data_IF_919792153475
#
_entry.id   IF_919792153475
#
_cell.length_a   1.000
_cell.length_b   1.000
_cell.length_c   1.000
_cell.angle_alpha   90.00
_cell.angle_beta   90.00
_cell.angle_gamma   90.00
#
_symmetry.space_group_name_H-M   'P 1'
#
loop_
_entity.id
_entity.type
_entity.pdbx_description
1 polymer ?
#
# COMPACT_ATOMS: atom_id res chain seq x y z
N UNK A 1 14.39 -9.57 20.43
CA UNK A 1 14.06 -8.14 20.11
C UNK A 1 12.77 -7.19 19.39
N UNK A 2 12.95 -6.58 19.43
CA UNK A 2 12.11 -5.57 19.14
C UNK A 2 11.50 -5.62 17.62
N UNK A 3 12.56 -5.46 16.62
CA UNK A 3 12.57 -5.35 15.20
C UNK A 3 11.10 -6.38 14.49
N UNK A 4 11.34 -7.62 15.29
CA UNK A 4 9.72 -8.67 14.76
C UNK A 4 8.33 -7.66 14.87
N UNK A 5 8.36 -6.65 15.42
CA UNK A 5 7.46 -5.84 16.10
C UNK A 5 7.15 -4.70 15.01
N UNK A 6 8.05 -4.48 14.67
CA UNK A 6 8.21 -3.24 13.11
C UNK A 6 7.33 -3.83 12.44
N UNK A 7 6.75 -2.89 11.66
CA UNK A 7 6.20 -2.94 9.93
C UNK A 7 7.02 -2.06 9.97
N UNK A 8 8.00 -2.85 8.70
CA UNK A 8 8.30 -1.78 7.28
C UNK A 8 7.53 -1.21 6.05
N UNK A 9 7.49 -0.19 6.04
CA UNK A 9 6.71 0.52 4.99
C UNK A 9 7.04 1.33 3.85
N UNK A 10 8.08 1.75 2.87
CA UNK A 10 8.00 3.15 2.43
C UNK A 10 7.95 3.33 1.36
N UNK A 11 7.59 4.46 0.71
CA UNK A 11 7.31 4.95 -0.98
C UNK A 11 8.65 5.72 -0.88
N UNK A 12 9.65 5.03 -2.25
CA UNK A 12 10.01 6.11 -2.95
C UNK A 12 9.94 5.98 -4.14
N UNK A 13 10.68 7.23 -4.73
CA UNK A 13 10.21 7.38 -6.18
C UNK A 13 11.82 7.77 -7.30
N UNK A 14 11.67 7.21 -8.38
CA UNK A 14 12.72 7.27 -9.50
C UNK A 14 12.19 8.27 -10.58
N UNK A 15 12.82 9.21 -10.98
CA UNK A 15 12.80 9.32 -12.04
C UNK A 15 13.72 8.94 -13.56
N UNK A 16 12.78 8.15 -14.15
CA UNK A 16 13.21 7.84 -15.37
C UNK A 16 12.81 8.47 -16.81
N UNK A 17 13.10 8.70 -17.91
CA UNK A 17 12.62 9.60 -19.00
C UNK A 17 12.23 10.53 -18.66
N UNK A 18 12.06 11.65 -17.75
CA UNK A 18 10.96 12.36 -17.63
C UNK A 18 9.31 12.10 -16.28
N UNK A 19 9.32 10.27 -16.59
CA UNK A 19 8.41 9.88 -15.55
C UNK A 19 8.57 10.00 -14.40
N UNK A 20 7.84 9.67 -13.23
CA UNK A 20 8.23 9.29 -11.89
C UNK A 20 7.67 7.82 -11.52
N UNK A 21 8.50 7.12 -11.10
CA UNK A 21 8.41 5.73 -11.16
C UNK A 21 8.50 5.21 -9.81
N UNK A 22 7.50 5.11 -9.15
CA UNK A 22 7.36 5.13 -7.62
C UNK A 22 7.31 3.18 -6.93
N UNK A 23 7.81 3.03 -5.93
CA UNK A 23 7.64 1.56 -5.44
C UNK A 23 7.40 1.89 -4.03
N UNK A 24 6.33 1.24 -3.73
CA UNK A 24 5.27 0.95 -2.55
C UNK A 24 6.23 -0.36 -2.14
N UNK A 25 6.80 -0.28 -1.44
CA UNK A 25 8.03 -1.48 -0.19
C UNK A 25 7.22 -1.96 0.98
N UNK A 26 6.61 -3.01 1.13
CA UNK A 26 6.26 -3.08 2.48
C UNK A 26 6.92 -4.60 2.78
N UNK A 27 6.55 -4.89 4.01
CA UNK A 27 6.54 -6.27 5.05
C UNK A 27 5.43 -6.44 4.61
N UNK A 28 5.28 -8.44 3.80
CA UNK A 28 4.36 -8.89 4.08
C UNK A 28 3.40 -9.69 5.29
N UNK A 29 2.56 -9.15 5.95
CA UNK A 29 1.82 -9.18 7.63
C UNK A 29 1.59 -10.64 7.52
N UNK A 30 1.39 -11.45 6.14
CA UNK A 30 0.93 -12.68 5.91
C UNK A 30 1.76 -13.74 6.29
N UNK A 31 2.75 -13.61 6.55
CA UNK A 31 3.73 -14.17 7.14
C UNK A 31 5.26 -13.24 8.02
N UNK A 32 4.99 -12.83 9.26
CA UNK A 32 5.34 -11.67 10.05
C UNK A 32 6.60 -12.13 10.08
N UNK A 33 7.20 -13.48 10.18
CA UNK A 33 8.45 -14.29 10.56
C UNK A 33 9.14 -14.25 9.76
N UNK A 34 8.81 -14.40 8.08
CA UNK A 34 9.29 -14.73 7.04
C UNK A 34 10.58 -13.47 6.62
N UNK A 35 10.23 -12.17 6.91
CA UNK A 35 10.85 -11.20 6.35
C UNK A 35 10.43 -10.78 4.92
N UNK A 36 9.44 -11.14 4.52
CA UNK A 36 8.98 -11.29 3.14
C UNK A 36 8.26 -9.62 2.61
N UNK A 37 9.59 -9.23 1.82
CA UNK A 37 9.13 -7.67 0.79
C UNK A 37 8.20 -8.10 -0.37
N UNK A 38 7.13 -7.15 -0.14
CA UNK A 38 6.43 -6.68 -0.96
C UNK A 38 6.73 -5.47 -1.87
N UNK A 39 6.90 -5.54 -3.43
CA UNK A 39 7.35 -3.85 -3.67
C UNK A 39 5.96 -3.99 -4.85
N UNK A 40 5.47 -2.79 -4.87
CA UNK A 40 4.23 -2.54 -5.83
C UNK A 40 4.86 -1.03 -6.80
N UNK A 41 5.28 -1.63 -7.54
CA UNK A 41 6.16 -0.80 -8.67
C UNK A 41 4.89 -0.07 -9.49
N UNK A 42 5.02 1.13 -9.63
CA UNK A 42 3.74 1.49 -10.54
C UNK A 42 4.13 3.52 -11.14
N UNK A 43 4.16 3.67 -12.16
CA UNK A 43 4.14 4.99 -12.60
C UNK A 43 3.09 5.85 -12.07
N UNK A 44 3.46 7.45 -11.88
CA UNK A 44 2.01 8.40 -11.49
C UNK A 44 2.63 9.33 -11.94
N UNK A 45 2.01 10.47 -12.37
CA UNK A 45 1.85 11.50 -12.03
C UNK A 45 1.47 12.19 -10.44
N UNK A 46 1.87 13.85 -10.14
CA UNK A 46 1.51 13.82 -8.97
C UNK A 46 0.58 14.13 -9.22
N UNK A 47 -0.53 14.00 -9.54
CA UNK A 47 -2.14 14.07 -9.28
C UNK A 47 -2.40 12.83 -9.04
N UNK A 48 -2.04 11.82 -9.99
CA UNK A 48 -2.38 10.31 -10.00
C UNK A 48 -2.02 9.89 -8.70
N UNK A 49 -0.44 10.36 -7.99
CA UNK A 49 -0.38 10.15 -6.74
C UNK A 49 -1.02 10.70 -5.79
N UNK A 50 -1.49 11.99 -5.72
CA UNK A 50 -2.52 12.23 -4.63
C UNK A 50 -3.76 11.50 -4.68
N UNK A 51 -4.48 10.87 -5.97
CA UNK A 51 -5.51 10.06 -6.30
C UNK A 51 -5.78 8.53 -5.40
N UNK A 52 -4.46 8.17 -5.92
CA UNK A 52 -3.65 6.96 -4.91
C UNK A 52 -3.62 7.23 -3.26
N UNK A 53 -2.87 8.35 -2.79
CA UNK A 53 -3.49 8.41 -1.39
C UNK A 53 -4.59 8.80 -0.98
N UNK A 54 -5.32 9.68 -1.73
CA UNK A 54 -6.75 9.64 -1.20
C UNK A 54 -7.83 8.29 -0.84
N UNK A 55 -7.39 7.61 -2.19
CA UNK A 55 -8.09 6.57 -2.03
C UNK A 55 -7.77 5.47 -0.87
N UNK A 56 -6.19 5.29 -0.65
CA UNK A 56 -5.98 4.51 0.32
C UNK A 56 -6.14 5.13 1.77
N UNK A 57 -6.54 6.34 1.90
CA UNK A 57 -7.14 7.16 3.04
C UNK A 57 -8.08 6.90 2.99
N UNK A 58 -9.27 6.60 2.11
CA UNK A 58 -10.48 6.55 2.62
C UNK A 58 -10.61 5.17 2.73
N UNK A 59 -9.81 4.37 3.26
CA UNK A 59 -10.05 3.05 3.90
C UNK A 59 -10.16 3.34 5.20
N UNK A 60 -9.83 4.34 5.53
CA UNK A 60 -9.73 4.42 7.31
C UNK A 60 -11.08 4.57 7.81
N UNK A 61 -12.24 5.15 6.61
CA UNK A 61 -13.48 5.61 7.12
C UNK A 61 -14.56 4.75 6.45
N UNK A 62 -14.12 3.48 5.78
CA UNK A 62 -14.37 2.70 5.28
C UNK A 62 -15.24 1.86 6.71
N UNK A 63 -17.01 0.95 6.35
CA UNK A 63 -17.59 0.54 6.75
C UNK A 63 -17.45 -1.03 7.11
N UNK A 64 -17.37 -1.73 8.28
CA UNK A 64 -16.77 -2.89 8.59
C UNK A 64 -17.53 -3.65 7.20
N UNK A 65 -18.23 -3.74 6.63
CA UNK A 65 -19.10 -4.55 5.67
C UNK A 65 -18.78 -4.27 4.29
N UNK A 66 -18.18 -2.89 3.86
CA UNK A 66 -17.55 -2.54 2.46
C UNK A 66 -16.93 -3.00 2.14
N UNK A 67 -17.01 -3.43 0.61
CA UNK A 67 -16.25 -4.59 -0.30
C UNK A 67 -14.56 -3.68 -0.08
N UNK A 68 -14.06 -4.41 -1.15
CA UNK A 68 -12.44 -3.99 -0.84
C UNK A 68 -12.65 -3.54 -2.37
N UNK A 69 -11.79 -1.93 -2.35
CA UNK A 69 -11.55 -0.85 -3.41
C UNK A 69 -10.22 -1.44 -3.72
N UNK A 70 -10.10 -1.58 -5.16
CA UNK A 70 -9.17 -1.99 -5.97
C UNK A 70 -8.66 -0.61 -6.76
N UNK A 71 -7.52 -0.26 -6.86
CA UNK A 71 -6.24 0.20 -7.45
C UNK A 71 -6.00 -0.73 -8.53
N UNK A 72 -6.34 -0.06 -9.97
CA UNK A 72 -5.79 -1.15 -10.66
C UNK A 72 -4.03 -0.42 -11.31
N UNK A 73 -2.84 -1.48 -11.33
CA UNK A 73 -2.22 -0.91 -12.20
C UNK A 73 -1.39 -2.13 -13.02
N UNK A 74 -0.67 -1.74 -14.06
CA UNK A 74 -0.07 -2.47 -15.00
C UNK A 74 0.48 -3.72 -14.52
N UNK A 75 0.86 -3.90 -13.43
CA UNK A 75 1.79 -4.74 -13.03
C UNK A 75 0.79 -5.75 -11.85
N UNK A 76 -0.36 -4.78 -11.65
CA UNK A 76 -1.57 -5.78 -10.46
C UNK A 76 -2.20 -4.60 -9.86
N UNK A 77 -2.90 -5.40 -8.67
CA UNK A 77 -3.91 -4.53 -8.40
C UNK A 77 -3.49 -4.59 -6.81
N UNK A 78 -4.23 -3.09 -6.38
CA UNK A 78 -3.86 -2.70 -4.73
C UNK A 78 -5.12 -2.41 -4.36
N UNK A 79 -5.75 -3.81 -3.04
CA UNK A 79 -7.17 -3.46 -2.69
C UNK A 79 -6.32 -2.24 -0.97
N UNK A 80 -8.29 -1.51 -0.90
CA UNK A 80 -7.85 -1.02 -0.01
C UNK A 80 -9.43 -1.70 1.20
N UNK A 81 -9.27 -1.64 2.41
CA UNK A 81 -10.09 -2.08 3.23
C UNK A 81 -9.71 -1.85 4.55
N UNK A 82 -10.94 -1.16 5.46
CA UNK A 82 -10.59 -1.53 6.11
C UNK A 82 -10.03 -2.08 7.76
N UNK A 83 -9.25 -2.17 8.28
CA UNK A 83 -8.75 -2.95 9.77
C UNK A 83 -9.41 -3.12 10.78
N UNK A 84 -9.55 -1.64 11.49
CA UNK A 84 -10.03 -1.71 12.57
C UNK A 84 -10.46 0.07 12.28
N UNK A 85 -10.94 0.67 13.28
CA UNK A 85 -11.25 1.99 13.73
C UNK A 85 -9.62 3.11 13.47
N UNK A 86 -9.95 3.96 11.93
CA UNK A 86 -8.58 4.87 11.70
C UNK A 86 -8.01 4.18 11.30
N UNK A 87 -7.59 2.68 10.97
CA UNK A 87 -6.57 2.06 9.94
C UNK A 87 -6.92 1.46 9.05
N UNK A 88 -6.16 1.10 7.88
CA UNK A 88 -6.46 0.71 6.52
C UNK A 88 -5.35 -0.71 6.12
N UNK A 89 -6.28 -1.75 6.27
CA UNK A 89 -5.35 -2.40 5.24
C UNK A 89 -5.50 -2.16 3.62
N UNK A 90 -3.85 -2.49 3.51
CA UNK A 90 -3.67 -2.63 2.09
C UNK A 90 -3.64 -3.95 1.54
N UNK A 91 -4.20 -4.47 0.71
CA UNK A 91 -3.43 -5.82 -0.08
C UNK A 91 -3.05 -5.84 -1.51
N UNK A 92 -1.79 -6.25 -1.92
CA UNK A 92 -1.21 -6.43 -3.32
C UNK A 92 -1.45 -7.63 -3.78
N UNK A 93 -2.31 -7.81 -5.11
CA UNK A 93 -2.11 -9.16 -5.74
C UNK A 93 -1.14 -8.50 -7.16
N UNK A 94 -0.35 -9.38 -7.02
CA UNK A 94 1.14 -8.82 -9.12
C UNK A 94 -0.11 -9.74 -9.94
N UNK A 95 -0.16 -9.00 -11.05
CA UNK A 95 -0.43 -9.63 -12.39
C UNK A 95 -0.31 -11.13 -12.55
N UNK A 96 -1.27 -12.01 -12.90
CA UNK A 96 -1.06 -13.17 -12.61
C UNK A 96 -0.73 -14.27 -11.68
N UNK A 97 -0.71 -13.90 -10.33
CA UNK A 97 -0.24 -14.50 -9.05
C UNK A 97 -1.58 -14.65 -8.54
N UNK A 98 -1.86 -15.14 -7.81
CA UNK A 98 -3.03 -15.92 -6.61
C UNK A 98 -2.91 -15.11 -5.28
N UNK A 99 -1.44 -14.83 -5.07
CA UNK A 99 -0.95 -14.52 -3.75
C UNK A 99 -1.50 -12.71 -3.33
N UNK A 100 -1.83 -12.88 -2.09
CA UNK A 100 -2.14 -11.56 -1.68
C UNK A 100 -1.42 -11.13 -0.54
N UNK A 101 -0.61 -10.14 -1.36
CA UNK A 101 0.36 -9.34 0.20
C UNK A 101 0.18 -8.36 1.13
N UNK A 102 -0.12 -8.39 2.26
CA UNK A 102 -0.69 -7.33 2.89
C UNK A 102 0.11 -6.50 4.22
N UNK A 103 -0.73 -5.76 4.30
CA UNK A 103 0.07 -4.88 5.24
C UNK A 103 -1.42 -3.85 6.22
N UNK A 104 -1.12 -2.96 6.99
CA UNK A 104 -2.04 -1.96 7.08
C UNK A 104 -1.48 -0.76 7.77
N UNK A 105 -1.96 0.34 7.71
CA UNK A 105 -1.16 1.81 8.02
C UNK A 105 -2.04 2.42 8.83
N UNK A 106 -1.78 2.76 10.09
CA UNK A 106 -2.84 4.02 10.21
C UNK A 106 -2.83 5.19 9.69
N UNK A 107 -4.09 6.07 9.72
CA UNK A 107 -3.64 7.95 9.09
C UNK A 107 -2.19 8.37 8.89
N UNK A 108 -1.69 8.05 10.58
CA UNK A 108 -0.60 9.33 10.54
C UNK A 108 0.80 8.33 9.84
N UNK A 109 0.87 7.15 9.73
CA UNK A 109 1.93 6.32 9.06
C UNK A 109 1.64 6.52 7.75
N UNK A 110 -0.08 6.34 7.09
CA UNK A 110 0.38 6.58 5.67
C UNK A 110 0.57 8.32 5.14
N UNK A 111 -0.06 9.51 5.60
CA UNK A 111 0.47 10.70 5.41
C UNK A 111 2.20 10.89 5.93
N UNK A 112 2.61 10.21 6.71
CA UNK A 112 4.37 9.98 6.51
C UNK A 112 4.71 9.60 5.58
N UNK A 113 4.41 8.10 5.08
CA UNK A 113 4.74 7.53 3.76
C UNK A 113 4.66 8.22 2.24
N UNK A 114 3.62 9.16 2.19
CA UNK A 114 2.96 9.79 1.06
C UNK A 114 3.62 11.55 1.36
N UNK A 115 4.69 11.93 2.39
CA UNK A 115 5.14 13.06 2.58
C UNK A 115 3.95 14.02 2.66
N UNK A 116 2.86 13.85 2.86
CA UNK A 116 1.66 15.01 3.24
C UNK A 116 1.81 15.52 4.75
#
# INVERSE_FOLDING_TARGET
KVSSLYKYIELSKQVINEENIYNLKYQNLEFPDMNDMTNVMFKATDEELDNIYNTILMGSKMKRNDPIKYIEFDRGKLGVSRLTSGQVKILYTAAGSNEVKWTWLSKGQLKKVFGK
#
